data_IF_377067615133
#
_entry.id   IF_377067615133
#
_cell.length_a   1.000
_cell.length_b   1.000
_cell.length_c   1.000
_cell.angle_alpha   90.00
_cell.angle_beta   90.00
_cell.angle_gamma   90.00
#
_symmetry.space_group_name_H-M   'P 1'
#
loop_
_entity.id
_entity.type
_entity.pdbx_description
1 polymer ?
#
# COMPACT_ATOMS: atom_id res chain seq x y z
N UNK A 1 0.81 43.51 27.14
CA UNK A 1 0.96 42.51 27.49
C UNK A 1 0.31 41.35 26.74
N UNK A 2 1.46 40.74 25.86
CA UNK A 2 1.35 39.49 25.53
C UNK A 2 0.79 38.39 26.24
N UNK A 3 -0.55 37.67 25.75
CA UNK A 3 -0.56 36.54 26.65
C UNK A 3 0.90 35.24 26.74
N UNK A 4 1.00 34.31 27.10
CA UNK A 4 1.61 33.90 26.82
C UNK A 4 0.91 32.12 26.02
N UNK A 5 1.28 31.48 25.33
CA UNK A 5 0.10 30.80 24.74
C UNK A 5 0.09 29.56 25.66
N UNK A 6 -1.09 29.27 26.20
CA UNK A 6 -1.15 28.38 26.86
C UNK A 6 -1.70 27.35 26.08
N UNK A 7 -0.45 26.61 25.96
CA UNK A 7 -0.75 24.99 25.18
C UNK A 7 -0.69 24.16 26.88
N UNK A 8 -1.93 23.22 26.17
CA UNK A 8 -1.81 22.39 27.21
C UNK A 8 -0.81 21.36 26.90
N UNK A 9 -0.05 21.04 27.38
CA UNK A 9 1.55 20.08 27.06
C UNK A 9 1.10 18.78 26.98
N UNK A 10 -0.08 18.71 26.24
CA UNK A 10 -0.37 17.64 25.91
C UNK A 10 0.23 16.67 24.70
N UNK A 11 1.03 15.58 25.80
CA UNK A 11 1.77 14.43 24.70
C UNK A 11 1.06 14.08 23.74
N UNK A 12 1.06 13.74 21.98
CA UNK A 12 0.52 13.79 20.98
C UNK A 12 0.50 12.04 20.91
N UNK A 13 -0.62 11.58 21.30
CA UNK A 13 -1.06 10.33 21.23
C UNK A 13 -0.67 9.24 19.71
N UNK A 14 -0.79 10.02 19.09
CA UNK A 14 -0.17 9.87 17.86
C UNK A 14 0.83 10.69 16.63
N UNK A 15 1.75 10.13 16.77
CA UNK A 15 3.03 11.05 15.74
C UNK A 15 2.93 10.33 14.53
N UNK A 16 3.19 10.54 12.86
CA UNK A 16 3.58 10.46 12.29
C UNK A 16 4.73 10.81 11.83
N UNK A 17 6.29 9.99 11.58
CA UNK A 17 7.47 10.08 11.01
C UNK A 17 7.06 9.59 9.52
N UNK A 18 7.81 10.70 8.84
CA UNK A 18 8.29 10.55 7.78
C UNK A 18 9.44 10.83 6.98
N UNK A 19 10.22 9.60 6.37
CA UNK A 19 11.16 9.54 6.02
C UNK A 19 10.93 9.13 4.45
N UNK A 20 11.58 10.05 3.16
CA UNK A 20 11.05 10.31 1.55
C UNK A 20 12.37 9.21 1.24
N UNK A 21 13.92 9.43 2.23
CA UNK A 21 15.01 8.92 1.83
C UNK A 21 15.75 8.10 2.37
N UNK A 22 17.05 7.55 2.01
CA UNK A 22 17.85 6.12 2.73
C UNK A 22 17.05 5.12 3.13
N UNK A 23 17.87 3.65 3.27
CA UNK A 23 17.83 2.48 3.48
C UNK A 23 16.48 2.59 5.00
N UNK A 24 16.25 3.49 5.39
CA UNK A 24 15.76 3.72 6.81
C UNK A 24 14.41 3.87 6.48
N UNK A 25 13.83 3.87 5.23
CA UNK A 25 12.71 4.00 4.73
C UNK A 25 11.23 3.50 5.80
N UNK A 26 11.97 2.23 6.03
CA UNK A 26 10.84 1.43 6.65
C UNK A 26 10.59 2.08 8.12
N UNK A 27 11.49 2.94 8.34
CA UNK A 27 10.54 3.73 9.64
C UNK A 27 10.14 4.85 9.18
N UNK A 28 9.32 4.82 8.05
CA UNK A 28 8.18 5.89 8.06
C UNK A 28 7.05 5.34 8.36
N UNK A 29 5.86 6.24 9.07
CA UNK A 29 4.51 5.47 9.29
C UNK A 29 3.86 6.09 10.54
N UNK A 30 2.82 5.68 10.90
CA UNK A 30 2.07 6.05 12.65
C UNK A 30 3.10 5.58 13.82
N UNK A 31 3.11 6.42 14.27
CA UNK A 31 4.00 5.62 16.17
C UNK A 31 2.59 6.47 16.84
N UNK A 32 1.62 5.23 18.10
CA UNK A 32 1.24 5.18 19.11
C UNK A 32 1.95 5.15 19.94
N UNK A 33 1.18 6.81 21.16
CA UNK A 33 2.13 6.51 22.35
C UNK A 33 1.59 5.26 23.26
N UNK A 34 2.81 4.77 23.73
CA UNK A 34 2.73 4.03 24.96
C UNK A 34 2.26 4.00 26.13
N UNK A 35 1.62 3.23 26.75
CA UNK A 35 1.52 3.16 28.68
C UNK A 35 3.61 3.75 28.97
N UNK A 36 4.29 2.38 28.44
CA UNK A 36 5.68 2.57 28.75
C UNK A 36 6.38 4.16 28.46
N UNK A 37 6.99 4.10 29.24
CA UNK A 37 8.32 5.02 29.07
C UNK A 37 9.61 4.90 28.55
N UNK A 38 10.19 5.56 27.72
CA UNK A 38 11.41 5.80 27.28
C UNK A 38 12.14 6.34 28.40
N UNK A 39 12.89 6.08 29.51
CA UNK A 39 14.53 7.17 30.17
C UNK A 39 13.19 8.92 30.81
N UNK A 40 11.84 7.67 31.41
CA UNK A 40 11.31 9.30 31.91
C UNK A 40 10.24 9.95 30.75
N UNK A 41 10.31 9.28 29.45
CA UNK A 41 9.95 9.92 28.73
C UNK A 41 8.99 9.49 27.80
N UNK A 42 8.02 10.10 27.00
CA UNK A 42 6.89 9.45 25.65
C UNK A 42 7.69 8.30 25.58
N UNK A 43 6.95 7.55 25.16
CA UNK A 43 7.46 6.54 24.29
C UNK A 43 6.98 5.83 22.75
N UNK A 44 6.90 6.21 21.29
CA UNK A 44 5.40 5.86 20.86
C UNK A 44 6.35 4.56 19.76
N UNK A 45 5.48 3.88 19.95
CA UNK A 45 5.55 2.41 18.86
C UNK A 45 4.82 2.37 17.38
N UNK A 46 5.45 2.33 16.55
CA UNK A 46 5.19 2.12 15.28
C UNK A 46 3.80 1.07 15.23
N UNK A 47 2.71 1.80 14.26
CA UNK A 47 2.10 0.38 13.65
C UNK A 47 2.14 0.00 12.38
N UNK A 48 2.21 -1.17 12.35
CA UNK A 48 2.73 -2.01 11.12
C UNK A 48 3.14 -3.50 12.14
N UNK A 49 4.12 -3.97 10.40
CA UNK A 49 4.28 -5.40 10.80
C UNK A 49 5.97 -5.73 11.64
N UNK A 50 6.52 -4.38 11.37
CA UNK A 50 7.73 -3.77 11.87
C UNK A 50 7.84 -3.45 12.74
N UNK A 51 8.24 -3.75 14.19
CA UNK A 51 8.39 -3.37 15.71
C UNK A 51 9.39 -2.03 15.84
N UNK A 52 8.58 -0.63 15.67
CA UNK A 52 10.14 0.41 15.93
C UNK A 52 9.28 1.13 17.04
N UNK A 53 10.29 1.99 17.76
CA UNK A 53 10.29 2.84 18.62
C UNK A 53 10.67 3.99 18.35
N UNK A 54 9.75 5.02 18.60
CA UNK A 54 10.40 6.57 18.87
C UNK A 54 10.28 6.93 20.22
N UNK A 55 11.60 6.93 20.74
CA UNK A 55 12.51 7.38 22.28
C UNK A 55 13.61 8.14 22.26
N UNK A 56 13.22 8.60 23.49
CA UNK A 56 14.73 9.71 23.82
C UNK A 56 15.80 8.87 24.71
N UNK A 57 16.82 8.85 24.06
CA UNK A 57 17.91 8.59 25.13
C UNK A 57 18.59 8.85 26.10
N UNK A 58 19.18 8.48 26.62
CA UNK A 58 19.83 9.05 28.16
C UNK A 58 20.79 10.24 27.48
N UNK A 59 21.27 10.26 26.39
CA UNK A 59 21.91 11.55 25.93
C UNK A 59 21.21 12.79 25.72
N UNK A 60 19.81 12.58 25.76
CA UNK A 60 18.65 13.77 25.52
C UNK A 60 18.11 13.55 23.77
N UNK A 61 18.81 12.63 23.15
CA UNK A 61 18.64 12.52 21.52
C UNK A 61 17.49 11.72 20.99
N UNK A 62 16.71 12.30 20.22
CA UNK A 62 15.07 11.26 19.98
C UNK A 62 15.61 10.53 18.68
N UNK A 63 15.29 9.35 18.66
CA UNK A 63 15.76 8.01 18.08
C UNK A 63 15.00 7.12 17.85
N UNK A 64 14.52 6.71 16.47
CA UNK A 64 13.78 5.55 16.14
C UNK A 64 14.72 4.36 15.76
N UNK A 65 14.24 3.74 16.67
CA UNK A 65 15.11 2.30 16.75
C UNK A 65 14.20 0.90 16.93
N UNK A 66 14.78 -0.02 16.22
CA UNK A 66 14.11 -1.47 16.46
C UNK A 66 13.54 -2.06 17.36
N UNK A 67 13.38 -3.42 17.59
CA UNK A 67 13.07 -4.30 19.00
C UNK A 67 14.12 -4.12 19.63
N UNK A 68 15.71 -4.24 19.53
CA UNK A 68 17.22 -4.51 20.63
C UNK A 68 16.82 -3.20 21.24
N UNK A 69 16.63 -1.73 20.53
CA UNK A 69 16.06 -0.43 21.72
C UNK A 69 15.51 -0.93 22.92
N UNK A 70 14.22 -1.52 22.25
CA UNK A 70 13.41 -1.96 23.95
C UNK A 70 14.19 -3.19 24.61
N UNK A 71 14.79 -4.21 23.83
CA UNK A 71 15.65 -4.93 24.95
C UNK A 71 16.79 -4.66 25.98
N UNK A 72 16.98 -3.29 25.36
CA UNK A 72 18.08 -2.68 25.98
C UNK A 72 17.88 -1.60 26.92
N UNK A 73 16.47 -1.31 27.41
CA UNK A 73 16.17 -0.27 27.93
C UNK A 73 16.36 0.82 27.23
N UNK A 74 16.01 0.97 26.05
CA UNK A 74 16.30 2.19 25.28
C UNK A 74 17.46 2.82 25.78
N UNK A 75 18.36 2.41 26.21
CA UNK A 75 19.90 3.06 26.46
C UNK A 75 20.91 2.67 25.36
N UNK A 76 19.92 2.53 23.83
CA UNK A 76 20.51 2.05 22.99
C UNK A 76 20.86 3.21 21.60
N UNK A 77 22.53 3.30 21.16
CA UNK A 77 22.87 4.52 20.62
C UNK A 77 22.97 3.98 19.02
N UNK A 78 22.57 2.73 18.88
CA UNK A 78 21.96 2.06 17.35
C UNK A 78 20.74 2.23 16.82
N UNK A 79 20.34 3.46 16.69
CA UNK A 79 19.00 3.76 16.22
C UNK A 79 19.09 3.57 14.14
N UNK A 80 17.88 3.79 13.89
CA UNK A 80 17.49 3.59 12.32
C UNK A 80 17.80 5.29 12.05
N UNK A 81 16.98 6.12 12.62
CA UNK A 81 16.75 7.64 12.64
C UNK A 81 17.41 8.07 14.00
N UNK A 82 17.90 9.31 14.01
CA UNK A 82 18.59 9.72 14.80
C UNK A 82 18.34 11.33 14.87
N UNK A 83 17.85 12.44 15.99
CA UNK A 83 17.77 13.79 15.65
C UNK A 83 19.01 14.35 17.05
N UNK A 84 19.81 15.08 17.00
CA UNK A 84 20.79 14.99 17.82
C UNK A 84 19.72 16.41 18.60
N UNK A 85 19.79 16.48 20.31
CA UNK A 85 19.74 17.09 21.09
C UNK A 85 19.42 19.00 21.01
N UNK A 86 18.92 19.69 21.27
CA UNK A 86 19.15 21.19 21.51
C UNK A 86 19.83 21.25 22.52
N UNK A 87 20.67 22.74 21.67
CA UNK A 87 22.17 22.61 23.02
C UNK A 87 21.17 23.15 24.38
N UNK A 88 19.39 23.44 24.48
CA UNK A 88 19.34 24.23 25.57
C UNK A 88 18.64 22.42 26.13
N UNK A 89 18.98 22.21 27.18
CA UNK A 89 18.08 20.84 28.03
C UNK A 89 16.71 20.81 28.30
N UNK A 90 15.62 22.19 28.16
CA UNK A 90 14.37 22.65 28.74
C UNK A 90 13.87 21.95 26.89
N UNK A 91 14.36 22.86 26.09
CA UNK A 91 13.59 22.16 24.32
C UNK A 91 13.96 20.85 24.02
N UNK A 92 14.57 19.55 24.42
CA UNK A 92 15.11 18.38 24.08
C UNK A 92 14.30 17.97 25.68
N UNK A 93 13.26 18.38 26.43
CA UNK A 93 12.14 17.65 27.31
C UNK A 93 10.85 17.98 26.62
N UNK A 94 10.48 19.28 25.49
CA UNK A 94 9.51 19.37 24.80
C UNK A 94 8.77 18.53 23.68
N UNK A 95 9.47 17.44 23.90
CA UNK A 95 9.21 16.33 22.57
C UNK A 95 9.76 16.58 21.49
N UNK A 96 9.78 15.71 20.41
CA UNK A 96 9.83 15.55 19.18
C UNK A 96 9.36 16.85 17.80
N UNK A 97 8.00 16.69 18.41
CA UNK A 97 7.60 18.05 17.41
C UNK A 97 7.84 19.77 18.02
N UNK A 98 8.15 19.93 19.11
CA UNK A 98 8.72 21.02 19.22
C UNK A 98 10.04 21.65 19.08
N UNK A 99 11.08 20.29 18.57
CA UNK A 99 12.57 20.12 18.04
C UNK A 99 12.29 20.10 16.55
N UNK A 100 11.01 21.41 16.18
CA UNK A 100 11.13 20.90 14.84
C UNK A 100 12.37 21.68 13.60
N UNK A 101 13.45 22.22 14.34
CA UNK A 101 14.14 23.21 14.14
C UNK A 101 15.61 22.07 13.22
N UNK A 102 15.54 21.17 14.26
CA UNK A 102 17.14 20.50 13.93
C UNK A 102 17.06 19.14 13.21
N UNK A 103 17.72 19.22 11.80
CA UNK A 103 17.59 18.29 10.68
C UNK A 103 17.50 16.62 11.31
N UNK A 104 16.72 15.48 11.01
CA UNK A 104 16.83 14.07 11.62
C UNK A 104 18.19 13.76 10.68
N UNK A 105 19.03 12.46 10.87
CA UNK A 105 19.87 11.88 10.30
C UNK A 105 19.64 10.69 10.21
N UNK A 106 19.82 9.92 9.41
CA UNK A 106 19.77 8.23 9.25
C UNK A 106 21.05 7.50 8.71
N UNK A 107 21.09 6.29 8.84
CA UNK A 107 22.24 5.34 9.17
C UNK A 107 22.18 5.11 7.36
N UNK A 108 23.45 5.30 7.07
CA UNK A 108 23.78 4.79 5.90
C UNK A 108 24.80 3.06 6.32
N UNK A 109 24.16 2.13 6.33
CA UNK A 109 24.92 1.20 6.68
C UNK A 109 26.26 0.30 5.22
N UNK A 110 26.05 1.17 4.17
CA UNK A 110 26.88 1.16 3.06
C UNK A 110 28.73 1.44 3.54
N UNK A 111 27.88 3.07 3.67
CA UNK A 111 28.87 4.41 3.90
C UNK A 111 29.18 4.32 5.22
N UNK A 112 28.31 3.28 6.52
CA UNK A 112 28.56 3.27 7.31
C UNK A 112 28.73 4.68 8.69
N UNK A 113 28.12 5.65 8.01
CA UNK A 113 27.91 7.08 8.53
C UNK A 113 26.57 7.38 8.99
N UNK A 114 26.05 8.37 9.42
CA UNK A 114 25.67 8.96 9.49
C UNK A 114 24.95 10.70 7.76
N UNK A 115 24.17 10.54 7.74
CA UNK A 115 24.03 10.82 6.76
C UNK A 115 22.70 12.11 6.94
N UNK A 116 22.72 13.32 7.27
CA UNK A 116 21.84 15.14 7.19
C UNK A 116 20.60 14.61 6.05
N UNK A 117 19.39 14.53 6.87
CA UNK A 117 18.39 14.78 6.05
C UNK A 117 16.89 15.66 6.36
N UNK A 118 17.25 17.11 5.64
CA UNK A 118 16.55 17.98 6.11
C UNK A 118 14.78 17.51 5.49
N UNK A 119 14.88 16.71 5.08
CA UNK A 119 12.95 16.22 4.65
C UNK A 119 12.51 15.38 5.51
N UNK A 120 13.50 14.92 6.45
CA UNK A 120 12.62 13.70 7.59
C UNK A 120 11.80 14.95 8.74
N UNK A 121 10.09 14.52 8.70
CA UNK A 121 9.54 15.06 9.22
C UNK A 121 8.90 14.26 10.32
N UNK A 122 8.65 14.70 11.26
CA UNK A 122 7.66 13.95 13.07
C UNK A 122 6.34 15.06 12.97
N UNK A 123 5.43 14.00 12.40
CA UNK A 123 4.14 15.28 12.44
C UNK A 123 3.20 14.95 13.77
N UNK A 124 1.95 15.66 14.11
CA UNK A 124 1.13 15.27 15.13
C UNK A 124 0.06 14.92 14.44
N UNK A 125 -0.33 13.64 14.00
CA UNK A 125 -1.70 12.98 13.39
C UNK A 125 -2.98 14.07 14.10
N UNK A 126 -3.10 13.74 15.12
CA UNK A 126 -4.79 14.65 15.57
C UNK A 126 -4.51 15.82 14.94
N UNK A 127 -3.51 16.83 15.59
CA UNK A 127 -3.49 18.20 15.07
C UNK A 127 -3.48 18.92 13.89
N UNK A 128 -2.88 17.36 12.88
CA UNK A 128 -2.68 17.57 11.70
C UNK A 128 -3.85 18.17 10.47
N UNK A 129 -3.36 18.98 9.75
CA UNK A 129 -4.40 19.81 9.56
C UNK A 129 -4.83 18.83 7.86
N UNK A 130 -6.12 18.78 7.00
CA UNK A 130 -6.25 17.76 5.92
C UNK A 130 -5.37 18.31 5.23
N UNK A 131 -4.77 19.40 4.87
CA UNK A 131 -3.58 19.86 3.48
C UNK A 131 -2.62 18.81 4.31
N UNK A 132 -2.21 18.80 5.15
CA UNK A 132 -0.79 18.52 5.71
C UNK A 132 -0.82 16.94 5.48
N UNK A 133 -2.04 16.14 6.16
CA UNK A 133 -2.30 14.81 5.89
C UNK A 133 -2.21 13.99 4.43
N UNK A 134 -2.92 15.20 3.27
CA UNK A 134 -2.41 15.12 2.02
C UNK A 134 -1.41 15.26 1.91
N UNK A 135 -0.87 15.97 2.03
CA UNK A 135 0.39 16.30 1.25
C UNK A 135 1.78 15.35 1.52
N UNK A 136 1.54 14.93 3.35
CA UNK A 136 2.65 13.32 3.00
C UNK A 136 1.37 12.57 2.13
N UNK A 137 0.40 12.11 2.22
CA UNK A 137 0.37 10.87 1.25
C UNK A 137 1.13 11.16 0.06
N UNK A 138 0.90 12.44 -0.56
CA UNK A 138 1.00 12.85 -1.82
C UNK A 138 3.05 12.65 -2.23
N UNK A 139 3.25 12.95 -1.03
CA UNK A 139 4.89 12.03 -0.96
C UNK A 139 5.23 10.67 -1.05
N UNK A 140 4.14 10.26 -0.55
CA UNK A 140 4.35 9.11 -0.45
C UNK A 140 3.86 7.93 -1.59
N UNK A 141 2.79 8.30 -2.15
CA UNK A 141 2.42 8.18 -3.28
C UNK A 141 3.23 8.35 -4.71
N UNK A 142 4.07 9.55 -4.43
CA UNK A 142 5.14 9.50 -5.23
C UNK A 142 6.10 8.66 -5.08
N UNK A 143 6.90 8.33 -3.76
CA UNK A 143 7.85 7.49 -3.43
C UNK A 143 7.46 6.18 -3.55
N UNK A 144 6.57 5.54 -3.56
CA UNK A 144 5.62 4.42 -4.22
C UNK A 144 5.81 4.43 -6.02
N UNK A 145 4.98 5.22 -6.42
CA UNK A 145 5.50 5.79 -7.54
C UNK A 145 7.30 5.01 -8.20
N UNK A 146 8.03 6.18 -7.67
CA UNK A 146 9.59 5.90 -7.91
C UNK A 146 9.94 4.66 -7.98
N UNK A 147 9.92 4.08 -6.94
CA UNK A 147 9.89 2.56 -6.62
C UNK A 147 9.14 1.57 -7.32
N UNK A 148 8.19 1.67 -8.38
CA UNK A 148 7.05 1.27 -9.15
C UNK A 148 7.99 1.64 -10.85
N UNK A 149 8.29 2.85 -10.97
CA UNK A 149 9.19 3.05 -12.43
C UNK A 149 10.81 2.76 -12.27
N UNK A 150 11.38 2.38 -11.17
CA UNK A 150 12.43 1.42 -11.06
C UNK A 150 12.19 0.44 -11.39
N UNK A 151 11.56 -0.55 -11.13
CA UNK A 151 11.17 -2.08 -10.97
C UNK A 151 10.36 -2.05 -12.92
N UNK A 152 9.68 -1.05 -13.20
CA UNK A 152 9.47 -1.16 -14.93
C UNK A 152 10.79 -1.04 -15.75
N UNK A 153 11.98 0.09 -15.50
CA UNK A 153 12.75 0.15 -16.28
C UNK A 153 14.15 -0.98 -15.73
N UNK A 154 13.91 -1.94 -14.87
CA UNK A 154 14.52 -3.17 -14.53
C UNK A 154 13.67 -4.43 -15.57
N UNK A 155 12.38 -3.81 -15.51
CA UNK A 155 11.83 -5.35 -16.41
C UNK A 155 12.00 -5.10 -18.32
N UNK A 156 12.09 -3.83 -18.63
CA UNK A 156 12.42 -3.67 -19.91
C UNK A 156 12.96 -4.08 -20.79
N UNK A 157 12.19 -5.08 -22.00
CA UNK A 157 13.47 -6.41 -22.67
C UNK A 157 14.58 -5.62 -23.21
N UNK A 158 14.34 -3.89 -23.62
CA UNK A 158 15.35 -3.57 -24.01
C UNK A 158 16.71 -2.51 -23.97
N UNK A 159 16.44 -2.66 -22.27
CA UNK A 159 17.59 -2.10 -21.85
C UNK A 159 18.65 -2.89 -21.15
N UNK A 160 19.84 -2.90 -21.53
CA UNK A 160 20.81 -4.10 -20.46
C UNK A 160 21.08 -3.73 -19.03
N UNK A 161 20.89 -4.93 -18.53
CA UNK A 161 20.12 -5.49 -17.46
C UNK A 161 21.30 -4.39 -16.23
N UNK A 162 20.49 -3.65 -15.51
CA UNK A 162 20.71 -2.40 -14.81
C UNK A 162 21.97 -3.09 -13.77
N UNK A 163 23.46 -2.75 -13.54
CA UNK A 163 24.12 -3.56 -12.27
C UNK A 163 23.73 -4.08 -11.31
N UNK A 164 23.32 -5.53 -10.74
CA UNK A 164 22.71 -5.51 -9.41
C UNK A 164 23.26 -4.83 -8.12
N UNK A 165 22.10 -3.71 -7.92
CA UNK A 165 21.86 -2.79 -6.38
C UNK A 165 21.42 -3.63 -5.44
N UNK A 166 21.73 -3.98 -4.20
CA UNK A 166 21.39 -5.22 -3.29
C UNK A 166 19.73 -4.83 -3.46
N UNK A 167 19.23 -6.12 -4.13
CA UNK A 167 17.54 -6.46 -4.20
C UNK A 167 17.24 -6.90 -2.45
N UNK A 168 16.92 -5.81 -2.25
CA UNK A 168 16.01 -5.70 -0.84
C UNK A 168 14.48 -5.82 -1.67
N UNK A 169 13.71 -6.63 -1.35
CA UNK A 169 12.23 -6.93 -1.90
C UNK A 169 11.24 -5.56 -1.67
N UNK A 170 11.08 -4.87 -2.17
CA UNK A 170 10.93 -3.04 -1.25
C UNK A 170 9.12 -3.62 -1.20
N UNK A 171 8.48 -4.55 -2.16
CA UNK A 171 7.20 -4.88 -2.14
C UNK A 171 6.28 -5.07 -0.43
N UNK A 172 7.34 -5.44 0.53
CA UNK A 172 6.45 -5.51 1.84
C UNK A 172 6.35 -4.19 1.96
N UNK A 173 6.81 -3.42 1.99
CA UNK A 173 7.22 -2.03 2.46
C UNK A 173 6.04 -0.98 2.22
N UNK A 174 5.59 -1.26 0.69
CA UNK A 174 4.86 -0.91 0.39
C UNK A 174 3.26 -0.62 0.51
N UNK A 175 3.37 -2.07 0.87
CA UNK A 175 1.63 -2.05 1.27
C UNK A 175 1.98 -1.62 2.98
N UNK A 176 2.62 -2.21 4.26
CA UNK A 176 3.06 -1.35 5.58
C UNK A 176 2.87 0.04 5.13
N UNK A 177 3.28 1.29 4.13
CA UNK A 177 3.13 2.60 4.17
C UNK A 177 1.62 3.13 3.87
N UNK A 178 1.32 1.61 2.70
CA UNK A 178 -0.20 2.74 2.66
C UNK A 178 -1.13 2.61 3.70
N UNK A 179 -1.16 1.43 4.36
CA UNK A 179 -1.39 0.76 5.90
C UNK A 179 -1.53 1.81 6.20
N UNK A 180 -0.48 2.22 6.59
CA UNK A 180 -0.04 3.64 7.88
C UNK A 180 -1.13 4.95 7.29
N UNK A 181 -0.98 5.00 5.88
CA UNK A 181 -1.76 6.34 5.27
C UNK A 181 -2.95 6.00 5.61
N UNK A 182 -3.73 5.12 5.59
CA UNK A 182 -5.48 4.84 5.30
C UNK A 182 -5.74 4.79 7.02
N UNK A 183 -4.49 4.58 8.48
CA UNK A 183 -4.72 4.77 9.87
C UNK A 183 -4.54 6.36 10.13
N UNK A 184 -4.15 6.92 9.17
CA UNK A 184 -4.06 8.49 9.32
C UNK A 184 -5.48 9.47 8.62
N UNK A 185 -6.38 8.19 8.04
CA UNK A 185 -7.40 8.48 7.81
C UNK A 185 -7.57 9.35 6.29
N UNK A 186 -6.62 9.31 5.37
CA UNK A 186 -6.00 9.57 4.07
C UNK A 186 -7.41 8.58 3.43
N UNK A 187 -7.51 9.27 2.45
CA UNK A 187 -8.21 8.73 1.43
C UNK A 187 -7.54 8.42 0.25
N UNK A 188 -6.91 7.64 0.23
CA UNK A 188 -5.90 7.23 -1.06
C UNK A 188 -6.43 6.86 -2.44
N UNK A 189 -7.95 6.80 -3.02
CA UNK A 189 -8.71 6.60 -3.41
C UNK A 189 -9.28 7.53 -4.21
N UNK A 190 -8.66 9.02 -3.79
CA UNK A 190 -9.12 10.56 -4.06
C UNK A 190 -7.92 10.50 -6.13
N UNK A 191 -8.79 10.91 -7.03
CA UNK A 191 -8.35 11.29 -7.88
C UNK A 191 -7.20 12.17 -7.93
N UNK A 192 -6.82 12.97 -6.41
CA UNK A 192 -6.14 13.81 -6.50
C UNK A 192 -4.12 13.12 -6.95
N UNK A 193 -4.41 11.91 -6.54
CA UNK A 193 -3.09 10.83 -6.44
C UNK A 193 -2.82 9.98 -7.48
N UNK A 194 -3.35 10.60 -9.03
CA UNK A 194 -3.03 10.07 -10.25
C UNK A 194 -1.84 10.91 -10.74
N UNK A 195 -0.63 9.94 -11.65
CA UNK A 195 0.23 10.66 -12.41
C UNK A 195 -0.13 11.01 -13.28
N UNK A 196 1.11 11.71 -13.93
CA UNK A 196 0.76 12.33 -15.67
C UNK A 196 -0.06 11.83 -16.24
N UNK A 197 0.15 10.15 -16.38
CA UNK A 197 -0.65 8.87 -17.34
C UNK A 197 -1.88 8.71 -16.79
N UNK A 198 -2.77 9.53 -15.93
CA UNK A 198 -3.83 9.37 -15.20
C UNK A 198 -4.11 7.89 -15.18
N UNK A 199 -2.98 7.38 -14.14
CA UNK A 199 -3.00 5.68 -13.50
C UNK A 199 -2.74 6.11 -12.03
N UNK A 200 -4.19 5.56 -11.28
CA UNK A 200 -4.47 5.75 -10.22
C UNK A 200 -3.39 5.09 -8.87
N UNK A 201 -3.54 5.32 -7.98
CA UNK A 201 -2.65 4.08 -7.06
C UNK A 201 -3.11 2.41 -7.30
N UNK A 202 -4.65 1.91 -7.75
CA UNK A 202 -4.24 0.72 -7.70
C UNK A 202 -4.53 0.21 -9.39
N UNK A 203 -4.05 0.92 -10.22
CA UNK A 203 -3.74 1.11 -11.68
C UNK A 203 -1.85 0.82 -11.27
N UNK A 204 -1.20 1.05 -10.62
CA UNK A 204 0.10 1.06 -10.65
C UNK A 204 0.69 -0.32 -9.56
N UNK A 205 -0.50 -0.50 -8.49
CA UNK A 205 -0.39 -1.53 -7.54
C UNK A 205 -0.73 -2.73 -8.35
N UNK A 206 -1.87 -2.65 -9.57
CA UNK A 206 -1.71 -3.97 -10.10
C UNK A 206 -0.67 -4.41 -10.89
N UNK A 207 -0.24 -3.13 -11.85
CA UNK A 207 0.86 -3.08 -12.40
C UNK A 207 2.32 -3.74 -11.95
N UNK A 208 2.37 -3.62 -11.18
CA UNK A 208 3.27 -3.91 -10.08
C UNK A 208 3.08 -4.97 -9.23
N UNK A 209 1.84 -6.05 -9.34
CA UNK A 209 1.69 -7.21 -8.80
C UNK A 209 1.70 -7.00 -6.82
N UNK A 210 1.21 -5.83 -6.43
CA UNK A 210 1.33 -5.69 -5.04
C UNK A 210 -0.10 -5.74 -4.33
N UNK A 211 -0.06 -7.48 -4.19
CA UNK A 211 -1.32 -7.84 -3.84
C UNK A 211 -1.78 -7.34 -2.74
N UNK A 212 -1.14 -7.22 -1.34
CA UNK A 212 -1.52 -6.67 -0.04
C UNK A 212 -1.79 -5.06 -0.47
N UNK A 213 -1.76 -4.16 -1.18
CA UNK A 213 -1.69 -2.89 -1.48
C UNK A 213 -2.94 -2.83 -2.61
N UNK A 214 -3.00 -3.81 -3.20
CA UNK A 214 -4.39 -4.25 -4.07
C UNK A 214 -5.81 -4.10 -2.97
N UNK A 215 -5.50 -5.18 -2.04
CA UNK A 215 -6.09 -5.72 -1.01
C UNK A 215 -6.52 -4.52 -0.42
N UNK A 216 -5.69 -3.71 0.44
CA UNK A 216 -6.20 -2.91 1.32
C UNK A 216 -6.83 -1.37 0.75
N UNK A 217 -6.27 -1.21 -0.90
CA UNK A 217 -7.18 -0.10 -1.77
C UNK A 217 -8.27 -0.69 -1.83
N UNK A 218 -8.69 -1.64 -2.06
CA UNK A 218 -10.01 -2.57 -2.79
C UNK A 218 -11.25 -2.90 -1.18
N UNK A 219 -10.67 -2.87 0.06
CA UNK A 219 -11.39 -2.81 1.15
C UNK A 219 -11.49 -1.48 1.65
N UNK A 220 -10.95 -0.64 0.70
CA UNK A 220 -11.36 1.00 1.60
C UNK A 220 -11.86 1.98 0.71
N UNK A 221 -12.04 1.68 -0.67
CA UNK A 221 -12.51 2.17 -2.30
C UNK A 221 -13.71 2.93 -2.07
N UNK A 222 -13.57 4.20 -2.95
CA UNK A 222 -15.25 4.80 -3.67
C UNK A 222 -15.48 4.18 -4.32
N UNK A 223 -16.82 3.93 -4.59
CA UNK A 223 -17.64 3.64 -5.55
C UNK A 223 -16.94 4.33 -6.68
N UNK A 224 -17.15 2.87 -7.76
CA UNK A 224 -16.80 3.11 -9.10
C UNK A 224 -15.05 3.54 -9.31
N UNK A 225 -13.63 3.10 -7.67
CA UNK A 225 -12.76 3.12 -7.92
C UNK A 225 -11.80 2.13 -8.71
N UNK A 226 -12.59 1.04 -8.47
CA UNK A 226 -12.16 -0.34 -8.90
C UNK A 226 -12.19 -0.46 -10.93
N UNK A 227 -13.35 0.62 -11.53
CA UNK A 227 -13.11 0.37 -12.43
C UNK A 227 -12.51 2.04 -13.24
N UNK A 228 -11.56 2.81 -13.06
CA UNK A 228 -10.58 3.54 -13.38
C UNK A 228 -10.05 3.34 -14.18
N UNK A 229 -9.79 4.64 -15.08
CA UNK A 229 -9.07 4.40 -16.23
C UNK A 229 -7.79 5.01 -16.50
N UNK A 230 -6.99 4.65 -17.31
CA UNK A 230 -5.42 5.75 -17.15
C UNK A 230 -5.77 6.40 -18.81
N UNK A 231 -5.10 7.39 -19.05
CA UNK A 231 -5.40 8.17 -20.45
C UNK A 231 -5.55 7.19 -21.70
N UNK A 232 -5.04 6.02 -21.43
CA UNK A 232 -5.26 4.87 -22.61
C UNK A 232 -6.48 4.54 -22.87
N UNK A 233 -7.29 4.67 -21.37
CA UNK A 233 -8.23 4.02 -21.01
C UNK A 233 -8.42 2.75 -20.42
N UNK A 234 -7.46 2.18 -19.68
CA UNK A 234 -6.84 0.77 -19.45
C UNK A 234 -7.19 0.78 -17.68
N UNK A 235 -7.86 -0.24 -17.42
CA UNK A 235 -8.10 -1.01 -15.76
C UNK A 235 -7.27 -1.60 -15.28
N UNK A 236 -7.68 -1.43 -13.77
CA UNK A 236 -6.12 -2.15 -13.01
C UNK A 236 -6.41 -4.01 -13.58
N UNK A 237 -7.44 -4.16 -13.65
CA UNK A 237 -7.51 -5.70 -14.31
C UNK A 237 -6.79 -5.54 -15.80
N UNK A 238 -6.72 -4.79 -16.67
CA UNK A 238 -5.92 -5.11 -17.48
C UNK A 238 -4.79 -4.36 -17.36
N UNK A 239 -3.96 -4.07 -16.55
CA UNK A 239 -2.56 -4.21 -16.13
C UNK A 239 -2.31 -5.22 -15.71
N UNK A 240 -2.91 -5.83 -14.07
CA UNK A 240 -2.70 -6.92 -13.75
C UNK A 240 -2.45 -8.16 -14.57
N UNK A 241 -3.23 -8.34 -16.10
CA UNK A 241 -3.22 -9.38 -16.64
C UNK A 241 -1.66 -9.18 -17.49
N UNK A 242 -1.66 -7.82 -18.08
CA UNK A 242 -0.34 -7.42 -18.98
C UNK A 242 0.41 -7.75 -18.02
N UNK A 243 1.03 -7.49 -17.15
CA UNK A 243 1.99 -7.69 -16.19
C UNK A 243 2.22 -9.64 -15.63
N UNK A 244 1.09 -10.16 -15.79
CA UNK A 244 1.19 -11.68 -15.38
C UNK A 244 0.76 -12.02 -14.39
N UNK A 245 0.67 -10.76 -13.25
CA UNK A 245 0.46 -11.22 -12.31
C UNK A 245 -1.22 -11.93 -11.75
N UNK A 246 -1.33 -13.01 -12.14
CA UNK A 246 -2.38 -13.90 -11.68
C UNK A 246 -3.23 -13.50 -10.27
N UNK A 247 -2.21 -13.45 -9.30
CA UNK A 247 -3.10 -12.89 -7.53
C UNK A 247 -3.44 -11.80 -7.73
N UNK A 248 -3.03 -11.00 -8.22
CA UNK A 248 -3.62 -9.71 -8.38
C UNK A 248 -4.93 -10.05 -9.18
N UNK A 249 -4.97 -10.18 -10.51
CA UNK A 249 -5.94 -10.51 -11.65
C UNK A 249 -6.90 -11.42 -10.58
N UNK A 250 -6.65 -12.21 -9.83
CA UNK A 250 -8.01 -12.98 -9.14
C UNK A 250 -8.81 -12.19 -8.10
N UNK A 251 -7.98 -11.68 -7.14
CA UNK A 251 -8.57 -10.38 -6.10
C UNK A 251 -9.10 -9.20 -7.21
N UNK A 252 -8.73 -9.09 -8.09
CA UNK A 252 -9.73 -7.95 -8.94
C UNK A 252 -11.32 -8.54 -9.45
N UNK A 253 -11.13 -9.85 -9.77
CA UNK A 253 -11.80 -10.62 -10.57
C UNK A 253 -13.13 -10.65 -9.14
N UNK A 254 -12.27 -11.15 -7.99
CA UNK A 254 -13.51 -11.18 -6.80
C UNK A 254 -14.33 -10.25 -6.50
N UNK A 255 -13.37 -8.52 -6.99
CA UNK A 255 -13.93 -7.29 -6.66
C UNK A 255 -14.74 -6.91 -7.54
N UNK A 256 -15.06 -7.91 -8.45
CA UNK A 256 -15.89 -7.81 -9.42
C UNK A 256 -15.97 -6.62 -10.40
N UNK A 257 -14.07 -6.98 -10.67
CA UNK A 257 -13.69 -5.72 -11.75
C UNK A 257 -14.41 -6.03 -13.01
N UNK A 258 -14.85 -5.50 -13.96
CA UNK A 258 -14.71 -5.63 -15.68
C UNK A 258 -13.99 -6.08 -15.54
N UNK A 259 -14.44 -8.10 -16.56
CA UNK A 259 -13.64 -8.69 -17.10
C UNK A 259 -13.49 -8.50 -19.19
N UNK A 260 -14.28 -7.48 -19.25
CA UNK A 260 -14.62 -6.83 -20.64
C UNK A 260 -13.92 -5.30 -20.64
N UNK A 261 -13.34 -4.84 -19.91
CA UNK A 261 -13.61 -3.49 -20.32
C UNK A 261 -12.37 -3.22 -21.08
N UNK A 262 -12.51 -2.91 -22.19
CA UNK A 262 -11.37 -2.38 -23.41
C UNK A 262 -10.64 -1.07 -23.25
N UNK A 263 -9.67 -1.26 -23.60
CA UNK A 263 -9.26 0.53 -23.76
C UNK A 263 -9.36 0.93 -24.89
N UNK A 264 -8.33 2.31 -24.78
CA UNK A 264 -9.06 3.45 -26.13
C UNK A 264 -8.48 2.60 -27.40
N UNK A 265 -8.10 2.00 -27.27
CA UNK A 265 -7.94 0.73 -28.50
C UNK A 265 -8.68 -0.16 -28.81
N UNK A 266 -9.49 -0.78 -27.95
CA UNK A 266 -10.47 -1.29 -28.09
C UNK A 266 -9.95 -2.91 -27.64
N UNK A 267 -8.61 -2.51 -27.08
CA UNK A 267 -7.97 -4.18 -26.17
C UNK A 267 -8.68 -4.68 -25.19
N UNK A 268 -8.68 -5.77 -24.89
CA UNK A 268 -9.06 -6.37 -23.62
C UNK A 268 -8.57 -6.99 -23.17
N UNK A 269 -8.81 -7.09 -21.31
CA UNK A 269 -7.35 -8.04 -20.77
C UNK A 269 -7.50 -9.51 -21.75
N UNK A 270 -8.34 -10.18 -22.22
CA UNK A 270 -8.04 -11.49 -22.21
C UNK A 270 -7.83 -11.55 -23.77
N UNK A 271 -7.35 -10.22 -24.55
CA UNK A 271 -6.71 -10.28 -25.77
C UNK A 271 -5.09 -10.23 -24.95
N UNK A 272 -5.17 -9.55 -23.86
CA UNK A 272 -3.23 -9.97 -23.42
C UNK A 272 -3.10 -10.98 -22.53
N UNK A 273 -4.00 -11.77 -21.98
CA UNK A 273 -3.86 -13.23 -21.75
C UNK A 273 -3.76 -14.21 -22.42
N UNK A 274 -4.08 -13.75 -23.94
CA UNK A 274 -3.59 -14.64 -25.07
C UNK A 274 -2.19 -14.01 -25.37
N UNK A 275 -2.01 -12.78 -25.87
CA UNK A 275 -0.94 -12.47 -26.54
C UNK A 275 0.21 -13.06 -25.44
N UNK A 276 0.18 -13.17 -24.50
CA UNK A 276 1.41 -13.23 -23.42
C UNK A 276 1.24 -15.12 -23.44
N UNK A 277 0.21 -15.71 -23.64
CA UNK A 277 0.22 -17.35 -23.47
C UNK A 277 0.26 -17.69 -22.08
N UNK A 278 -0.80 -17.11 -21.62
CA UNK A 278 -1.08 -17.59 -20.19
C UNK A 278 -2.34 -17.94 -19.85
N UNK A 279 -2.46 -19.07 -20.26
CA UNK A 279 -3.74 -20.09 -19.82
C UNK A 279 -4.35 -19.98 -18.36
N UNK A 280 -3.90 -19.35 -17.47
CA UNK A 280 -4.34 -19.97 -15.96
C UNK A 280 -5.14 -18.31 -15.88
N UNK A 281 -4.19 -16.80 -16.47
CA UNK A 281 -5.05 -15.14 -16.72
C UNK A 281 -6.32 -15.43 -17.75
N UNK A 282 -6.34 -16.23 -18.59
CA UNK A 282 -7.31 -16.73 -19.87
C UNK A 282 -8.81 -17.22 -19.16
N UNK A 283 -8.01 -18.23 -18.67
CA UNK A 283 -9.40 -18.93 -17.98
C UNK A 283 -9.90 -18.55 -16.58
N UNK A 284 -9.33 -17.81 -15.71
CA UNK A 284 -9.82 -16.86 -14.73
C UNK A 284 -11.01 -16.05 -15.41
N UNK A 285 -10.54 -15.20 -16.42
CA UNK A 285 -11.39 -13.81 -17.20
C UNK A 285 -12.35 -14.80 -17.81
N UNK A 286 -12.08 -15.81 -18.41
CA UNK A 286 -13.46 -16.55 -19.09
C UNK A 286 -14.34 -17.05 -17.57
N UNK A 287 -13.83 -17.60 -16.35
CA UNK A 287 -14.79 -18.13 -15.69
C UNK A 287 -15.38 -16.93 -15.04
N UNK A 288 -15.11 -15.42 -15.56
CA UNK A 288 -15.37 -14.36 -15.07
C UNK A 288 -16.71 -13.50 -15.92
N UNK A 289 -16.28 -14.41 -17.07
CA UNK A 289 -17.33 -13.79 -18.37
C UNK A 289 -16.84 -12.99 -19.23
N UNK A 290 -15.54 -13.08 -19.03
CA UNK A 290 -14.63 -11.74 -20.41
C UNK A 290 -15.67 -12.41 -21.27
N UNK A 291 -15.74 -11.67 -22.35
CA UNK A 291 -16.56 -12.12 -23.53
C UNK A 291 -15.07 -12.47 -24.66
N UNK A 292 -15.48 -13.68 -24.91
CA UNK A 292 -14.42 -15.23 -25.93
C UNK A 292 -14.82 -14.24 -27.14
N UNK A 293 -15.56 -13.58 -27.55
CA UNK A 293 -16.29 -13.20 -29.00
C UNK A 293 -15.84 -12.12 -29.25
N UNK A 294 -15.13 -11.08 -28.19
CA UNK A 294 -14.39 -9.80 -29.10
C UNK A 294 -13.50 -9.91 -29.24
N UNK A 295 -13.75 -8.94 -30.79
CA UNK A 295 -12.62 -7.85 -31.83
C UNK A 295 -11.09 -7.72 -31.29
N UNK A 296 -10.46 -8.54 -31.89
CA UNK A 296 -8.73 -8.16 -31.61
C UNK A 296 -8.89 -6.46 -32.01
N UNK A 297 -7.93 -6.29 -31.85
CA UNK A 297 -7.28 -4.91 -32.30
C UNK A 297 -6.91 -5.31 -33.95
N UNK A 298 -7.50 -4.60 -34.98
CA UNK A 298 -7.97 -4.82 -36.32
C UNK A 298 -8.69 -6.08 -36.68
N UNK A 299 -9.99 -5.95 -35.67
CA UNK A 299 -11.48 -6.29 -35.96
C UNK A 299 -11.44 -7.86 -36.25
N UNK A 300 -10.69 -8.62 -35.99
CA UNK A 300 -10.42 -9.85 -36.56
C UNK A 300 -11.20 -10.63 -34.96
N UNK A 301 -12.16 -11.93 -35.26
CA UNK A 301 -12.48 -12.74 -34.01
C UNK A 301 -10.77 -13.46 -33.23
N UNK A 302 -10.74 -13.71 -31.93
CA UNK A 302 -10.09 -14.15 -31.44
C UNK A 302 -9.60 -15.91 -32.19
N UNK A 303 -10.66 -16.57 -32.66
CA UNK A 303 -10.69 -17.79 -33.11
C UNK A 303 -9.79 -17.66 -34.98
N UNK A 304 -10.13 -16.32 -35.17
CA UNK A 304 -9.61 -16.09 -36.25
C UNK A 304 -8.37 -15.25 -36.43
N UNK A 305 -7.64 -15.15 -35.82
CA UNK A 305 -6.56 -14.52 -35.62
C UNK A 305 -5.23 -15.83 -36.14
N UNK A 306 -4.69 -15.86 -36.64
CA UNK A 306 -3.57 -16.45 -37.55
C UNK A 306 -1.83 -16.38 -37.01
N UNK A 307 -2.11 -16.38 -35.63
CA UNK A 307 -0.32 -16.31 -35.26
C UNK A 307 0.79 -17.35 -35.89
N UNK A 308 1.82 -16.96 -36.05
CA UNK A 308 2.94 -17.93 -36.78
C UNK A 308 2.24 -18.74 -36.22
N UNK A 309 2.49 -18.99 -34.95
CA UNK A 309 2.57 -20.35 -34.31
C UNK A 309 1.18 -21.43 -34.20
N UNK A 310 0.07 -20.62 -34.52
CA UNK A 310 -1.32 -20.90 -34.03
C UNK A 310 -2.19 -21.52 -32.45
N UNK A 311 -1.30 -20.67 -32.12
CA UNK A 311 -1.14 -20.64 -30.54
C UNK A 311 -2.61 -19.81 -29.81
N UNK A 312 -2.87 -19.00 -30.31
CA UNK A 312 -3.93 -17.95 -29.71
C UNK A 312 -5.30 -18.69 -29.46
N UNK A 313 -5.31 -19.87 -30.65
CA UNK A 313 -6.78 -20.59 -30.83
C UNK A 313 -6.69 -21.74 -29.95
N UNK A 314 -5.83 -22.38 -29.73
CA UNK A 314 -5.28 -23.38 -28.87
C UNK A 314 -5.48 -23.55 -27.44
N UNK A 315 -4.90 -22.10 -27.54
CA UNK A 315 -5.30 -22.12 -25.95
C UNK A 315 -6.51 -21.04 -25.36
N UNK A 316 -6.92 -20.42 -26.47
CA UNK A 316 -8.41 -20.20 -25.70
C UNK A 316 -9.30 -20.97 -26.03
N UNK A 317 -9.26 -22.27 -26.60
CA UNK A 317 -9.75 -23.68 -27.01
C UNK A 317 -9.69 -24.42 -25.66
N UNK A 318 -8.31 -24.29 -25.10
CA UNK A 318 -7.94 -24.90 -23.98
C UNK A 318 -8.58 -24.41 -22.37
N UNK A 319 -8.19 -22.84 -22.58
CA UNK A 319 -9.15 -22.03 -21.32
C UNK A 319 -10.31 -22.16 -21.18
N UNK A 320 -10.99 -22.21 -22.47
CA UNK A 320 -12.89 -22.54 -22.70
C UNK A 320 -13.33 -23.87 -22.03
N UNK A 321 -12.08 -24.90 -22.29
CA UNK A 321 -12.26 -26.07 -21.68
C UNK A 321 -12.24 -26.09 -19.90
N UNK A 322 -11.29 -25.34 -19.83
CA UNK A 322 -10.47 -25.33 -18.02
C UNK A 322 -11.39 -24.37 -17.55
N UNK A 323 -12.48 -23.53 -18.41
CA UNK A 323 -13.74 -23.13 -17.64
C UNK A 323 -14.46 -24.25 -17.00
N UNK A 324 -14.68 -24.49 -15.47
CA UNK A 324 -15.61 -24.93 -15.09
C UNK A 324 -17.60 -25.14 -15.48
N UNK A 325 -17.53 -25.82 -15.85
CA UNK A 325 -19.07 -25.71 -17.10
C UNK A 325 -20.36 -25.59 -16.07
N UNK A 326 -21.16 -24.63 -15.96
CA UNK A 326 -22.18 -24.58 -14.94
C UNK A 326 -22.68 -25.83 -14.60
N UNK A 327 -22.31 -25.90 -13.51
CA UNK A 327 -23.17 -28.01 -13.23
C UNK A 327 -24.39 -27.41 -12.94
N UNK A 328 -25.56 -27.99 -14.17
CA UNK A 328 -27.09 -27.59 -14.13
C UNK A 328 -27.48 -28.20 -12.64
N UNK A 329 -27.98 -27.02 -12.02
CA UNK A 329 -28.42 -26.99 -10.52
C UNK A 329 -29.08 -28.29 -10.02
N UNK A 330 -28.75 -29.18 -9.56
CA UNK A 330 -29.74 -29.60 -8.42
C UNK A 330 -29.28 -28.95 -7.15
N UNK A 331 -30.39 -28.31 -7.03
CA UNK A 331 -30.80 -27.27 -6.20
C UNK A 331 -30.00 -28.28 -4.90
N UNK A 332 -29.22 -27.41 -4.14
CA UNK A 332 -29.06 -27.79 -2.64
C UNK A 332 -28.99 -26.50 -1.96
N UNK A 333 -29.48 -25.89 -1.82
CA UNK A 333 -29.75 -24.57 -0.53
C UNK A 333 -28.75 -24.11 0.11
N UNK A 334 -27.83 -23.68 -0.84
CA UNK A 334 -26.62 -22.97 0.33
C UNK A 334 -26.79 -21.72 0.54
N UNK A 335 -27.83 -21.45 1.44
CA UNK A 335 -28.03 -20.50 2.40
C UNK A 335 -26.97 -20.64 3.33
N UNK A 336 -26.08 -20.48 3.69
CA UNK A 336 -25.26 -20.27 4.77
C UNK A 336 -24.08 -18.98 4.49
N UNK A 337 -23.61 -18.76 4.14
CA UNK A 337 -22.49 -17.61 4.58
C UNK A 337 -23.17 -16.15 4.73
N UNK A 338 -23.91 -15.44 4.35
CA UNK A 338 -25.34 -14.76 4.66
C UNK A 338 -26.08 -15.26 6.54
N UNK A 339 -26.34 -16.07 6.72
CA UNK A 339 -27.18 -16.50 7.29
C UNK A 339 -25.66 -16.30 8.56
N UNK A 340 -24.12 -16.85 8.54
CA UNK A 340 -23.11 -17.43 9.44
C UNK A 340 -22.68 -15.86 9.94
N UNK A 341 -22.83 -14.41 8.56
CA UNK A 341 -22.68 -13.22 9.24
C UNK A 341 -23.57 -12.46 9.98
N UNK A 342 -24.82 -13.01 9.94
CA UNK A 342 -26.07 -12.31 10.65
C UNK A 342 -26.23 -13.32 12.28
N UNK A 343 -25.89 -14.44 12.55
CA UNK A 343 -25.77 -15.13 13.79
C UNK A 343 -24.16 -14.78 14.52
N UNK A 344 -23.29 -14.41 13.77
CA UNK A 344 -22.23 -13.81 14.62
C UNK A 344 -23.21 -12.19 14.80
N UNK A 345 -23.55 -11.44 14.43
CA UNK A 345 -24.29 -10.33 14.55
C UNK A 345 -25.00 -9.86 15.60
N UNK A 346 -25.84 -10.75 15.61
CA UNK A 346 -27.07 -10.88 16.70
C UNK A 346 -26.34 -11.52 17.92
N UNK A 347 -25.30 -12.60 17.84
CA UNK A 347 -24.54 -13.49 19.21
C UNK A 347 -23.96 -12.00 19.62
N UNK A 348 -22.76 -11.06 18.78
CA UNK A 348 -22.88 -9.85 19.20
C UNK A 348 -23.32 -8.82 20.31
N UNK A 349 -24.74 -8.96 19.38
CA UNK A 349 -25.75 -7.68 20.09
C UNK A 349 -26.31 -8.34 21.49
N UNK A 350 -26.51 -9.34 21.77
CA UNK A 350 -27.50 -10.10 22.64
C UNK A 350 -26.17 -9.88 23.66
N UNK A 351 -24.89 -10.16 23.56
CA UNK A 351 -23.88 -10.07 24.65
C UNK A 351 -23.73 -8.35 24.89
N UNK A 352 -23.76 -7.77 23.84
CA UNK A 352 -23.69 -5.90 24.17
C UNK A 352 -24.78 -5.30 25.23
N UNK A 353 -26.52 -6.08 24.78
CA UNK A 353 -27.22 -5.81 25.63
C UNK A 353 -27.53 -6.51 27.11
N UNK A 354 -26.98 -7.39 27.33
CA UNK A 354 -26.78 -7.95 28.61
C UNK A 354 -25.82 -7.40 29.36
N UNK A 355 -24.65 -6.62 29.07
CA UNK A 355 -23.90 -5.81 29.77
C UNK A 355 -24.66 -4.17 29.92
N UNK A 356 -25.50 -3.80 29.18
CA UNK A 356 -25.93 -2.73 29.67
C UNK A 356 -27.45 -2.69 30.33
N UNK A 357 -27.58 -3.65 30.80
CA UNK A 357 -28.59 -3.91 31.97
C UNK A 357 -27.77 -4.15 32.98
N UNK A 358 -26.77 -4.21 33.07
CA UNK A 358 -26.11 -4.76 34.50
C UNK A 358 -25.31 -3.57 35.03
N UNK A 359 -25.21 -2.08 34.38
CA UNK A 359 -24.67 -1.10 34.85
C UNK A 359 -25.91 -0.07 34.83
#
# INVERSE_FOLDING_TARGET
MMQPPSADNKIPPKLWVHVPHGEQRHCSGCFSLQKDKANEQPLWKKAGVYEAWLYQNKLGHWCVGGKEARLREFDWNRCFLYQTAPPDPHQSRAGPLLIAAQPWQWWDSVGRKWVLDPTIRVLDVPHASSEQRQMLAQHEVEALRGAAEVCRRRTSWWLPPAPPQPEVDETPFIAERAAGLFTLGVDLTSPLFTDDLGATLLLTAAEMGWTDLCRELLCKHRPGYLESRDHAGRTALFHAVHAGHQEVTELLLYAKACPSAASSEGIQPLHCALSIEREDLASALLAARADAAAKLPGGRLPQDHVDPDGQTRTLLDSALAAVPRPRRKRCVTYGTEAAFAQRRLESTLASLSLILEHS
#
